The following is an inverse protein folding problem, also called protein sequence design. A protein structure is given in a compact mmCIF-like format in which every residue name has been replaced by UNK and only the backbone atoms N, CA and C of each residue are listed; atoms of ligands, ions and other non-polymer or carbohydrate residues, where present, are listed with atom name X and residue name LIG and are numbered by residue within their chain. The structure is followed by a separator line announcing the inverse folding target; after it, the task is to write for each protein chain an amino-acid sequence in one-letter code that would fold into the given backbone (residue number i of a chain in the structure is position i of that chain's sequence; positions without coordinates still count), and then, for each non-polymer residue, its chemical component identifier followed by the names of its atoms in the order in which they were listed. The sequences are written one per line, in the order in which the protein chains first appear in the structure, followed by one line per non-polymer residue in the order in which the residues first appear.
data_IF_802006437093
#
_entry.id   IF_802006437093
#
_cell.length_a   1.000
_cell.length_b   1.000
_cell.length_c   1.000
_cell.angle_alpha   90.00
_cell.angle_beta   90.00
_cell.angle_gamma   90.00
#
_symmetry.space_group_name_H-M   'P 1'
#
loop_
_entity.id
_entity.type
_entity.pdbx_description
1 polymer ?
#
# COMPACT_ATOMS: atom_id res chain seq x y z
N UNK A 1 5.82 -20.60 -23.33
CA UNK A 1 6.54 -20.77 -21.88
C UNK A 1 5.82 -19.48 -20.85
N UNK A 2 5.07 -19.37 -19.92
CA UNK A 2 4.09 -18.34 -19.20
C UNK A 2 5.64 -17.69 -18.62
N UNK A 3 5.56 -16.36 -19.02
CA UNK A 3 6.65 -15.18 -17.70
C UNK A 3 6.79 -16.13 -16.44
N UNK A 4 7.87 -15.59 -15.69
CA UNK A 4 7.77 -16.04 -13.93
C UNK A 4 7.10 -14.82 -13.49
N UNK A 5 7.30 -13.25 -13.74
CA UNK A 5 6.55 -12.40 -12.87
C UNK A 5 5.30 -11.28 -14.37
N UNK A 6 4.35 -10.81 -13.77
CA UNK A 6 3.56 -9.94 -14.27
C UNK A 6 4.16 -9.13 -13.41
N UNK A 7 4.25 -7.94 -13.76
CA UNK A 7 4.34 -6.29 -13.19
C UNK A 7 2.59 -5.79 -13.77
N UNK A 8 1.87 -5.30 -12.72
CA UNK A 8 0.59 -5.06 -13.66
C UNK A 8 0.30 -3.29 -12.96
N UNK A 9 0.27 -2.75 -14.06
CA UNK A 9 -0.08 -1.06 -13.55
C UNK A 9 -1.47 -1.22 -13.91
N UNK A 10 -2.30 -0.44 -13.18
CA UNK A 10 -3.58 -0.21 -12.95
C UNK A 10 -3.57 1.63 -13.13
N UNK A 11 -4.08 2.39 -14.08
CA UNK A 11 -3.90 3.49 -14.31
C UNK A 11 -4.96 3.89 -14.61
N UNK A 12 -5.23 5.39 -14.35
CA UNK A 12 -6.49 6.50 -14.04
C UNK A 12 -6.31 7.95 -14.52
N UNK A 13 -6.11 8.77 -15.12
CA UNK A 13 -5.89 9.80 -15.40
C UNK A 13 -4.67 10.27 -14.68
N UNK A 14 -3.88 9.77 -14.59
CA UNK A 14 -2.11 10.24 -14.09
C UNK A 14 -1.08 10.06 -14.77
N UNK A 15 -1.43 10.37 -16.12
CA UNK A 15 -0.25 10.60 -17.45
C UNK A 15 1.01 10.41 -16.61
N UNK A 16 1.93 12.16 -16.11
CA UNK A 16 3.00 12.28 -15.54
C UNK A 16 3.20 11.52 -14.65
N UNK A 17 2.44 11.18 -13.88
CA UNK A 17 2.63 9.40 -12.62
C UNK A 17 3.57 8.62 -13.64
N UNK A 18 2.58 8.14 -14.22
CA UNK A 18 2.70 6.84 -15.28
C UNK A 18 4.30 7.25 -16.09
N UNK A 19 4.29 8.49 -16.52
CA UNK A 19 5.44 8.40 -17.37
C UNK A 19 7.27 8.29 -16.32
N UNK A 20 6.70 8.51 -15.68
CA UNK A 20 8.08 8.65 -14.14
C UNK A 20 7.79 6.42 -14.10
N UNK A 21 7.06 6.54 -13.72
CA UNK A 21 6.92 4.62 -13.45
C UNK A 21 7.32 4.03 -14.74
N UNK A 22 6.87 4.32 -15.47
CA UNK A 22 7.40 3.62 -17.08
C UNK A 22 8.88 3.55 -17.31
N UNK A 23 9.09 5.42 -17.13
CA UNK A 23 10.83 4.98 -17.34
C UNK A 23 11.36 4.16 -16.43
N UNK A 24 11.09 4.40 -14.95
CA UNK A 24 12.32 3.66 -13.78
C UNK A 24 11.94 1.70 -14.46
N UNK A 25 10.87 1.56 -14.77
CA UNK A 25 10.37 0.02 -14.68
C UNK A 25 11.25 -0.51 -16.20
N UNK A 26 10.69 0.22 -17.37
CA UNK A 26 10.89 -0.50 -18.72
C UNK A 26 11.43 -0.92 -19.43
N UNK A 27 13.20 -0.36 -19.06
CA UNK A 27 14.73 -0.81 -19.69
C UNK A 27 14.77 -2.35 -18.53
N UNK A 28 14.44 -2.24 -17.38
CA UNK A 28 14.35 -3.70 -16.86
C UNK A 28 14.11 -4.52 -16.95
N UNK A 29 12.64 -4.79 -17.88
CA UNK A 29 11.68 -5.62 -18.37
C UNK A 29 11.88 -6.14 -19.29
N UNK A 30 12.86 -4.94 -20.08
CA UNK A 30 12.87 -5.46 -21.70
C UNK A 30 14.26 -6.44 -21.51
N UNK A 31 15.02 -6.03 -20.90
CA UNK A 31 16.50 -6.67 -20.39
C UNK A 31 15.98 -8.18 -20.07
N UNK A 32 14.79 -8.32 -19.74
CA UNK A 32 14.35 -9.93 -19.08
C UNK A 32 13.03 -10.56 -19.42
N UNK A 33 12.60 -9.63 -21.09
CA UNK A 33 11.53 -10.47 -21.90
C UNK A 33 12.03 -11.45 -22.50
N UNK A 34 11.18 -13.00 -22.70
CA UNK A 34 9.76 -13.12 -22.07
C UNK A 34 9.57 -13.69 -20.61
N UNK A 35 10.86 -13.19 -19.64
CA UNK A 35 10.71 -13.79 -18.53
C UNK A 35 10.09 -13.44 -17.30
N UNK A 36 10.19 -11.67 -17.76
CA UNK A 36 9.40 -10.84 -17.29
C UNK A 36 8.14 -9.76 -18.02
N UNK A 37 6.57 -9.53 -17.70
CA UNK A 37 6.22 -9.21 -18.43
C UNK A 37 5.56 -7.61 -17.48
N UNK A 38 5.67 -6.63 -18.66
CA UNK A 38 4.67 -5.61 -18.22
C UNK A 38 3.22 -5.09 -18.34
N UNK A 39 2.44 -4.99 -17.67
CA UNK A 39 0.97 -5.47 -18.48
C UNK A 39 -0.11 -3.60 -17.30
N UNK A 40 -0.06 -3.08 -18.47
CA UNK A 40 -0.54 -1.68 -17.97
C UNK A 40 -2.43 -2.07 -18.36
N UNK A 41 -3.19 -1.15 -17.65
CA UNK A 41 -4.80 -1.06 -17.50
C UNK A 41 -5.47 -0.15 -17.81
N UNK A 42 -5.29 0.57 -18.52
CA UNK A 42 -6.06 2.35 -18.52
C UNK A 42 -7.61 1.62 -17.94
N UNK A 43 -8.01 3.02 -16.81
CA UNK A 43 -9.15 2.76 -16.51
C UNK A 43 -9.82 4.00 -17.29
N UNK A 44 -10.21 3.76 -18.28
CA UNK A 44 -10.63 5.06 -19.31
C UNK A 44 -10.50 6.10 -19.44
N UNK A 45 -8.79 6.69 -19.54
CA UNK A 45 -8.47 7.91 -19.04
C UNK A 45 -8.59 9.24 -20.17
N UNK A 46 -8.99 10.25 -19.27
CA UNK A 46 -9.27 11.07 -20.56
C UNK A 46 -7.89 12.54 -20.57
N UNK A 47 -6.82 12.08 -20.39
CA UNK A 47 -5.90 12.88 -20.25
C UNK A 47 -4.74 12.58 -21.28
N UNK A 48 -3.68 13.38 -20.72
CA UNK A 48 -2.52 12.33 -22.06
C UNK A 48 -2.38 11.08 -21.90
N UNK A 49 -2.98 10.19 -21.03
CA UNK A 49 -2.36 9.11 -20.78
C UNK A 49 -2.16 7.50 -22.12
N UNK A 50 -2.97 8.29 -22.86
CA UNK A 50 -2.81 7.19 -23.94
C UNK A 50 -1.36 7.85 -25.11
N UNK A 51 -1.22 9.13 -24.83
CA UNK A 51 -0.18 9.53 -25.70
C UNK A 51 1.29 8.74 -24.70
N UNK A 52 1.27 8.71 -23.69
CA UNK A 52 1.92 8.30 -22.82
C UNK A 52 2.25 6.57 -22.69
N UNK A 53 1.38 6.24 -23.05
CA UNK A 53 1.45 4.92 -23.64
C UNK A 53 1.63 4.59 -24.91
N UNK A 54 0.90 5.62 -25.49
CA UNK A 54 1.82 4.90 -26.97
C UNK A 54 3.20 5.45 -27.24
N UNK A 55 3.81 6.51 -26.73
CA UNK A 55 5.35 7.00 -26.73
C UNK A 55 5.89 5.65 -25.80
N UNK A 56 5.93 5.09 -25.20
CA UNK A 56 6.55 3.46 -24.38
C UNK A 56 6.22 2.08 -24.86
N UNK A 57 5.25 2.13 -25.83
CA UNK A 57 4.77 1.24 -26.34
C UNK A 57 5.69 0.69 -28.14
N UNK A 58 5.93 2.09 -28.46
CA UNK A 58 7.26 1.82 -29.37
C UNK A 58 8.18 1.76 -29.03
N UNK A 59 8.94 2.36 -28.08
CA UNK A 59 10.42 1.88 -27.74
C UNK A 59 10.65 0.28 -26.99
N UNK A 60 9.37 0.23 -26.03
CA UNK A 60 9.53 -1.45 -25.20
C UNK A 60 8.35 -2.36 -25.00
N UNK A 61 8.58 -3.68 -24.89
CA UNK A 61 7.82 -4.32 -24.90
C UNK A 61 6.68 -4.47 -24.06
N UNK A 62 5.76 -3.84 -24.15
CA UNK A 62 4.76 -3.80 -22.97
C UNK A 62 3.38 -4.25 -23.72
N UNK A 63 2.44 -4.81 -22.84
CA UNK A 63 0.90 -5.09 -22.89
C UNK A 63 -0.05 -3.95 -22.43
N UNK A 64 -0.26 -3.46 -23.26
CA UNK A 64 -1.58 -2.31 -22.87
C UNK A 64 -2.99 -2.60 -23.24
N UNK A 65 -3.57 -2.40 -21.94
CA UNK A 65 -5.79 -2.89 -21.91
C UNK A 65 -6.09 -1.46 -21.53
N UNK A 66 -7.05 -1.25 -22.30
CA UNK A 66 -7.91 -0.05 -22.22
C UNK A 66 -9.49 -0.54 -21.49
N UNK A 67 -9.96 -0.10 -20.54
CA UNK A 67 -11.63 -0.28 -20.12
C UNK A 67 -12.20 0.37 -21.07
N UNK A 68 -13.72 0.02 -21.33
CA UNK A 68 -14.39 0.90 -22.33
C UNK A 68 -14.98 1.60 -21.18
N UNK A 69 -14.93 1.78 -19.77
CA UNK A 69 -15.20 2.53 -18.74
C UNK A 69 -14.92 2.59 -17.85
N UNK A 70 -14.67 3.59 -17.00
CA UNK A 70 -14.19 3.79 -15.68
C UNK A 70 -14.74 2.55 -14.45
N UNK A 71 -14.66 1.23 -13.94
CA UNK A 71 -14.96 0.39 -13.05
C UNK A 71 -14.42 0.42 -11.94
N UNK A 72 -14.08 1.60 -11.60
CA UNK A 72 -13.60 2.22 -10.04
C UNK A 72 -11.73 1.51 -10.10
N UNK A 73 -11.07 1.66 -9.32
CA UNK A 73 -9.56 1.33 -8.78
C UNK A 73 -9.36 -0.20 -8.36
N UNK A 74 -10.51 -0.73 -7.51
CA UNK A 74 -10.36 -2.18 -6.88
C UNK A 74 -10.89 -3.00 -8.28
N UNK A 75 -11.82 -2.18 -9.13
CA UNK A 75 -11.92 -3.19 -10.35
C UNK A 75 -11.24 -3.70 -11.26
N UNK A 76 -10.02 -2.14 -11.68
CA UNK A 76 -9.08 -2.15 -12.47
C UNK A 76 -8.18 -2.93 -12.06
N UNK A 77 -7.58 -3.03 -10.74
CA UNK A 77 -6.34 -3.61 -9.92
C UNK A 77 -7.19 -5.18 -10.21
N UNK A 78 -8.04 -6.04 -9.72
CA UNK A 78 -8.26 -6.92 -10.33
C UNK A 78 -8.62 -7.52 -11.61
N UNK A 79 -9.18 -6.83 -12.79
CA UNK A 79 -9.61 -7.17 -13.51
C UNK A 79 -7.63 -7.30 -14.46
N UNK A 80 -6.87 -6.38 -14.18
CA UNK A 80 -5.25 -6.36 -14.40
C UNK A 80 -4.75 -7.61 -14.37
N UNK A 81 -5.20 -8.33 -13.48
CA UNK A 81 -4.28 -9.02 -12.49
C UNK A 81 -4.91 -10.14 -13.07
N UNK A 82 -5.98 -10.44 -12.76
CA UNK A 82 -7.05 -11.86 -13.10
C UNK A 82 -7.12 -12.26 -15.15
N UNK A 83 -7.56 -10.73 -15.80
CA UNK A 83 -7.83 -11.16 -17.08
C UNK A 83 -6.46 -10.65 -17.77
N UNK A 84 -5.54 -10.60 -17.46
CA UNK A 84 -4.52 -9.69 -18.24
C UNK A 84 -3.16 -10.32 -17.29
N UNK A 85 -3.10 -10.37 -16.73
CA UNK A 85 -1.54 -10.87 -15.95
C UNK A 85 -1.72 -12.43 -16.78
N UNK A 86 -0.40 -12.80 -17.00
CA UNK A 86 0.36 -14.38 -17.76
C UNK A 86 1.29 -15.09 -16.58
N UNK A 87 1.88 -14.32 -15.77
CA UNK A 87 2.90 -15.01 -15.22
C UNK A 87 2.75 -15.75 -14.03
N UNK A 88 3.46 -16.49 -13.65
CA UNK A 88 2.89 -17.08 -12.65
C UNK A 88 3.03 -16.21 -10.68
N UNK A 89 3.70 -15.70 -10.61
CA UNK A 89 4.20 -14.00 -9.66
C UNK A 89 3.42 -13.02 -10.55
N UNK A 90 2.58 -11.72 -9.51
CA UNK A 90 2.03 -11.06 -9.70
C UNK A 90 2.82 -9.96 -8.51
N UNK A 91 3.29 -8.81 -9.49
CA UNK A 91 3.60 -7.30 -8.49
C UNK A 91 2.55 -6.14 -9.49
N UNK A 92 1.43 -5.85 -8.02
CA UNK A 92 1.00 -5.14 -8.39
C UNK A 92 1.53 -3.71 -8.29
N UNK A 93 1.84 -2.54 -8.67
CA UNK A 93 2.57 -1.18 -8.12
C UNK A 93 1.45 -0.17 -8.70
N UNK A 94 1.53 0.91 -8.17
CA UNK A 94 0.93 2.30 -8.49
C UNK A 94 1.48 2.59 -9.76
N UNK A 95 0.90 3.63 -10.53
CA UNK A 95 1.36 4.68 -11.92
C UNK A 95 2.30 5.67 -11.37
N UNK A 96 2.22 5.94 -9.78
CA UNK A 96 2.99 6.53 -9.11
C UNK A 96 3.90 6.41 -8.45
N UNK A 97 4.33 4.81 -8.45
CA UNK A 97 5.74 3.97 -7.38
C UNK A 97 7.27 4.22 -8.76
N UNK A 98 8.04 4.63 -7.97
CA UNK A 98 9.55 4.07 -9.04
C UNK A 98 10.08 3.29 -8.46
N UNK A 99 10.43 2.46 -9.48
CA UNK A 99 11.17 1.07 -9.45
C UNK A 99 12.74 1.45 -9.18
N UNK A 100 13.34 1.12 -8.18
CA UNK A 100 14.88 0.97 -8.04
C UNK A 100 15.74 0.05 -9.03
N UNK A 101 17.08 0.81 -9.12
CA UNK A 101 17.80 0.01 -10.78
C UNK A 101 18.27 -1.35 -9.80
N UNK A 102 17.51 -2.50 -10.85
CA UNK A 102 17.92 -3.41 -10.67
C UNK A 102 17.23 -4.43 -9.79
N UNK A 103 16.03 -3.83 -9.44
CA UNK A 103 15.14 -4.51 -8.75
C UNK A 103 14.54 -5.72 -9.23
N UNK A 104 14.19 -5.48 -10.20
CA UNK A 104 13.66 -6.56 -11.08
C UNK A 104 14.24 -8.03 -11.49
N UNK A 105 15.69 -7.58 -11.87
CA UNK A 105 16.24 -8.31 -12.12
C UNK A 105 16.54 -9.65 -10.64
N UNK A 106 16.68 -9.05 -9.73
CA UNK A 106 16.61 -9.49 -8.45
C UNK A 106 15.70 -10.58 -7.94
N UNK A 107 14.43 -9.80 -8.09
CA UNK A 107 13.04 -10.15 -8.03
C UNK A 107 13.23 -11.58 -8.86
N UNK A 108 13.31 -11.27 -10.15
CA UNK A 108 13.28 -12.73 -10.71
C UNK A 108 14.14 -13.80 -10.75
N UNK A 109 15.69 -13.52 -9.98
CA UNK A 109 16.51 -14.59 -9.93
C UNK A 109 16.09 -15.12 -8.45
N UNK A 110 15.39 -14.26 -7.76
CA UNK A 110 14.87 -14.90 -6.48
C UNK A 110 13.67 -15.93 -6.36
N UNK A 111 12.75 -15.30 -7.57
CA UNK A 111 11.75 -16.27 -7.60
C UNK A 111 11.63 -17.65 -8.60
N UNK A 112 12.62 -17.65 -9.66
CA UNK A 112 13.56 -18.30 -10.15
C UNK A 112 13.96 -19.66 -9.28
N UNK A 113 14.88 -19.33 -7.99
CA UNK A 113 15.27 -19.80 -7.43
C UNK A 113 14.32 -20.89 -6.31
N UNK A 114 13.28 -19.66 -5.69
CA UNK A 114 12.46 -20.26 -4.91
C UNK A 114 10.89 -20.43 -5.46
N UNK A 115 10.54 -21.49 -6.16
CA UNK A 115 9.51 -21.05 -7.09
C UNK A 115 8.49 -21.87 -5.98
N UNK A 116 8.73 -22.43 -5.14
CA UNK A 116 7.58 -22.58 -4.40
C UNK A 116 7.17 -21.52 -3.26
N UNK A 117 7.37 -21.11 -2.92
CA UNK A 117 6.65 -19.45 -2.21
C UNK A 117 5.84 -19.07 -2.80
N UNK A 118 4.56 -18.43 -1.85
CA UNK A 118 3.56 -17.82 -2.03
C UNK A 118 3.55 -16.20 -2.62
N UNK A 119 4.49 -16.06 -1.70
CA UNK A 119 4.85 -14.26 -1.05
C UNK A 119 6.40 -14.40 -1.05
N UNK A 120 6.70 -13.10 -1.98
CA UNK A 120 7.82 -12.81 -1.68
C UNK A 120 7.52 -11.10 -1.60
N UNK A 121 8.52 -10.77 -0.06
CA UNK A 121 8.20 -9.55 0.47
C UNK A 121 9.36 -8.59 -0.06
N UNK A 122 8.67 -7.51 -0.29
CA UNK A 122 9.98 -6.17 -0.70
C UNK A 122 10.49 -5.14 0.12
N UNK A 123 11.29 -4.78 0.33
CA UNK A 123 11.60 -3.60 0.79
C UNK A 123 11.16 -2.22 0.20
N UNK A 124 10.84 -1.40 0.88
CA UNK A 124 10.63 -0.14 0.34
C UNK A 124 11.49 1.32 1.18
N UNK A 125 11.69 2.17 -0.12
CA UNK A 125 12.82 3.08 0.16
C UNK A 125 12.06 4.25 0.04
N UNK A 126 11.62 5.20 1.27
CA UNK A 126 10.77 6.38 1.42
C UNK A 126 12.32 7.89 0.90
N UNK A 127 11.60 8.42 0.31
CA UNK A 127 12.02 9.62 0.62
C UNK A 127 10.60 11.25 -0.03
N UNK A 128 11.61 12.61 0.91
CA UNK A 128 10.84 13.35 0.40
C UNK A 128 9.75 13.66 -0.89
N UNK A 129 8.76 14.04 -0.99
CA UNK A 129 8.07 14.09 -2.46
C UNK A 129 8.90 15.48 -3.55
N UNK A 130 9.48 15.98 -2.80
CA UNK A 130 9.56 17.49 -3.12
C UNK A 130 11.17 16.77 -4.09
N UNK A 131 11.64 15.35 -4.16
CA UNK A 131 12.53 14.83 -4.72
C UNK A 131 12.26 13.79 -5.75
N UNK A 132 10.73 13.93 -5.79
CA UNK A 132 10.51 12.97 -7.43
C UNK A 132 10.80 13.55 -8.13
N UNK A 133 11.78 12.25 -8.83
CA UNK A 133 12.32 12.68 -10.70
C UNK A 133 11.21 12.72 -11.49
N UNK A 134 11.83 13.31 -12.84
CA UNK A 134 11.25 13.20 -13.73
C UNK A 134 11.46 11.84 -14.67
N UNK A 135 11.02 11.51 -15.44
CA UNK A 135 11.03 10.13 -16.20
C UNK A 135 12.65 9.97 -16.74
N UNK A 136 13.05 11.17 -17.28
CA UNK A 136 14.67 11.59 -17.61
C UNK A 136 15.28 10.56 -16.55
N UNK A 137 15.32 11.27 -15.63
CA UNK A 137 16.13 11.20 -14.01
C UNK A 137 16.08 9.62 -13.56
N UNK A 138 14.60 9.07 -13.81
CA UNK A 138 13.98 7.92 -13.40
C UNK A 138 14.48 6.62 -14.15
N UNK A 139 14.97 7.14 -15.62
CA UNK A 139 15.35 5.75 -16.59
C UNK A 139 15.94 4.90 -16.33
N UNK A 140 15.48 3.33 -16.24
CA UNK A 140 15.88 2.01 -15.88
C UNK A 140 15.80 1.92 -14.09
N UNK A 141 15.45 3.11 -13.54
CA UNK A 141 16.00 2.71 -12.23
C UNK A 141 16.42 3.65 -11.40
N UNK A 142 15.97 3.84 -10.06
CA UNK A 142 16.46 4.95 -9.26
C UNK A 142 17.43 4.62 -8.33
N UNK A 143 18.55 5.41 -7.72
CA UNK A 143 20.11 4.63 -7.14
C UNK A 143 20.04 5.55 -6.03
N UNK A 144 19.18 6.48 -5.37
CA UNK A 144 19.40 7.25 -4.22
C UNK A 144 19.42 6.54 -3.10
N UNK A 145 19.81 7.79 -2.07
CA UNK A 145 19.86 7.09 -0.65
C UNK A 145 18.61 7.04 0.00
N UNK A 146 18.01 5.82 0.24
CA UNK A 146 16.69 6.15 0.91
C UNK A 146 16.75 7.27 2.09
N UNK A 147 15.83 7.69 2.34
CA UNK A 147 15.82 8.67 4.15
C UNK A 147 15.28 7.74 5.47
N UNK A 148 14.23 6.80 4.61
CA UNK A 148 13.93 5.53 5.75
C UNK A 148 13.71 5.09 4.48
N UNK A 149 13.46 3.44 5.27
CA UNK A 149 13.15 2.11 4.97
C UNK A 149 11.74 1.69 5.42
N UNK A 150 10.84 0.98 5.05
CA UNK A 150 9.92 0.11 5.30
C UNK A 150 10.41 -0.43 6.13
N UNK A 151 10.71 -1.60 6.00
CA UNK A 151 11.52 -2.75 6.81
C UNK A 151 13.15 -2.54 6.97
N UNK A 152 13.87 -2.71 8.66
CA UNK A 152 15.18 -2.81 8.98
C UNK A 152 16.00 -3.75 8.88
N UNK A 153 15.10 -5.34 8.23
CA UNK A 153 15.40 -6.66 8.27
C UNK A 153 16.48 -6.67 7.07
N UNK A 154 17.46 -6.57 7.41
CA UNK A 154 19.09 -6.33 6.65
C UNK A 154 19.61 -7.85 5.27
N UNK A 155 18.72 -8.93 5.56
CA UNK A 155 19.34 -10.09 4.82
C UNK A 155 18.10 -10.43 3.88
N UNK A 156 18.57 -10.70 3.07
CA UNK A 156 17.51 -11.16 1.68
C UNK A 156 17.65 -12.36 2.11
N UNK A 157 16.30 -13.32 1.83
CA UNK A 157 16.30 -14.78 1.93
C UNK A 157 14.88 -15.53 2.37
N UNK A 158 14.92 -16.19 3.16
CA UNK A 158 13.36 -17.00 3.02
C UNK A 158 13.53 -16.90 4.52
N UNK A 159 12.54 -17.19 5.57
CA UNK A 159 12.27 -16.61 6.47
C UNK A 159 10.56 -17.12 6.89
N UNK A 160 10.22 -17.28 8.17
CA UNK A 160 8.87 -17.26 8.69
C UNK A 160 8.33 -16.17 8.56
N UNK A 161 6.82 -16.06 7.55
CA UNK A 161 6.33 -15.07 7.62
C UNK A 161 5.83 -13.93 8.88
N UNK A 162 5.85 -14.22 9.80
CA UNK A 162 5.69 -14.08 11.46
C UNK A 162 6.80 -13.11 11.69
N UNK A 163 8.14 -13.04 11.53
CA UNK A 163 9.01 -12.73 11.62
C UNK A 163 9.39 -11.37 10.58
N UNK A 164 8.90 -11.19 9.73
CA UNK A 164 8.17 -9.62 8.89
C UNK A 164 7.44 -8.73 9.78
N UNK A 165 6.80 -9.47 11.00
CA UNK A 165 5.86 -8.74 11.73
C UNK A 165 6.65 -7.93 12.98
N UNK A 166 7.25 -7.86 13.10
CA UNK A 166 8.50 -7.47 14.06
C UNK A 166 8.79 -5.90 14.24
N UNK A 167 7.77 -5.01 14.46
CA UNK A 167 7.73 -3.66 14.59
C UNK A 167 6.74 -2.92 13.45
N UNK A 168 6.16 -1.37 13.42
CA UNK A 168 5.68 -0.73 12.22
C UNK A 168 6.25 -0.68 10.94
N UNK A 169 7.50 -1.59 10.86
CA UNK A 169 8.50 -1.37 9.51
C UNK A 169 7.86 -2.22 8.85
N UNK A 170 6.48 -3.36 8.55
CA UNK A 170 5.86 -3.86 7.43
C UNK A 170 4.89 -3.33 7.81
N UNK A 171 4.30 -2.49 6.36
CA UNK A 171 3.26 -1.98 5.73
C UNK A 171 2.55 -2.89 5.13
N UNK A 172 1.90 -3.65 6.44
CA UNK A 172 0.19 -4.52 5.34
C UNK A 172 -0.67 -3.68 4.72
N UNK A 173 -0.38 -2.89 3.89
CA UNK A 173 -1.44 -2.13 2.87
C UNK A 173 -0.63 -1.46 2.12
N UNK A 174 0.74 -1.79 1.95
CA UNK A 174 1.01 -1.42 1.00
C UNK A 174 1.34 -2.69 -0.23
N UNK A 175 1.06 -2.63 -1.64
CA UNK A 175 0.69 -3.19 -2.41
C UNK A 175 1.56 -3.41 -2.90
N UNK A 176 2.43 -2.80 -3.75
CA UNK A 176 3.57 -2.66 -4.07
C UNK A 176 4.93 -3.30 -3.06
N UNK A 177 5.01 -3.35 -1.99
CA UNK A 177 5.93 -4.01 -1.11
C UNK A 177 5.48 -5.69 -1.29
N UNK A 178 4.90 -6.52 -1.61
CA UNK A 178 4.41 -7.91 -2.40
C UNK A 178 4.29 -8.07 -3.45
N UNK A 179 5.17 -9.51 -3.78
CA UNK A 179 4.64 -10.18 -5.06
C UNK A 179 3.95 -11.44 -4.49
N UNK A 180 2.78 -11.88 -4.93
CA UNK A 180 2.45 -13.03 -4.59
C UNK A 180 1.69 -13.81 -5.91
N UNK A 181 1.43 -15.49 -5.63
CA UNK A 181 1.75 -16.26 -6.40
C UNK A 181 0.07 -15.93 -7.13
N UNK A 182 0.41 -16.00 -8.60
CA UNK A 182 -1.00 -15.85 -8.99
C UNK A 182 -1.98 -16.55 -8.80
N UNK A 183 -2.18 -17.67 -8.36
CA UNK A 183 -3.48 -18.51 -8.10
C UNK A 183 -3.91 -18.06 -7.20
N UNK A 184 -3.02 -17.42 -5.80
CA UNK A 184 -4.07 -17.13 -5.06
C UNK A 184 -4.51 -15.91 -5.40
N UNK A 185 -4.31 -14.78 -5.78
CA UNK A 185 -4.87 -14.12 -6.28
C UNK A 185 -6.21 -14.18 -7.19
N UNK A 186 -6.27 -15.24 -7.78
CA UNK A 186 -7.59 -15.46 -8.47
C UNK A 186 -8.71 -16.54 -7.67
N UNK A 187 -8.03 -16.73 -6.57
CA UNK A 187 -8.81 -18.11 -5.80
C UNK A 187 -9.85 -16.93 -4.89
N UNK A 188 -8.89 -15.82 -4.54
CA UNK A 188 -9.83 -14.87 -3.60
C UNK A 188 -10.35 -13.60 -4.60
N UNK A 189 -9.83 -13.22 -6.21
CA UNK A 189 -10.82 -12.53 -6.84
C UNK A 189 -10.36 -13.21 -8.24
N UNK A 190 -11.61 -14.13 -8.49
CA UNK A 190 -11.41 -15.51 -9.62
C UNK A 190 -12.24 -13.81 -10.42
N UNK A 191 -13.05 -12.81 -10.45
CA UNK A 191 -13.37 -11.79 -11.14
C UNK A 191 -13.37 -10.63 -10.89
N UNK A 192 -13.38 -10.41 -12.57
CA UNK A 192 -13.47 -8.78 -12.21
C UNK A 192 -14.37 -7.93 -10.69
N UNK A 193 -13.51 -6.93 -9.76
CA UNK A 193 -14.86 -6.64 -8.52
C UNK A 193 -15.36 -5.66 -8.79
N UNK A 194 -16.65 -6.09 -8.45
CA UNK A 194 -17.87 -4.36 -8.93
C UNK A 194 -18.62 -4.11 -7.75
N UNK A 195 -17.85 -4.59 -6.68
CA UNK A 195 -18.45 -3.90 -5.37
C UNK A 195 -18.13 -2.41 -5.06
N UNK A 196 -18.71 -1.75 -4.06
CA UNK A 196 -18.09 -0.66 -3.41
C UNK A 196 -16.77 -0.86 -3.07
N UNK A 197 -15.73 0.09 -3.21
CA UNK A 197 -14.49 0.50 -3.01
C UNK A 197 -14.37 0.97 -1.54
N UNK A 198 -13.31 0.39 -0.82
CA UNK A 198 -13.15 1.03 0.59
C UNK A 198 -13.90 0.72 1.74
N UNK A 199 -14.71 -0.48 1.02
CA UNK A 199 -16.06 -0.80 2.35
C UNK A 199 -15.97 -1.89 3.00
N UNK A 200 -14.57 -2.42 2.84
CA UNK A 200 -13.88 -3.76 3.77
C UNK A 200 -11.96 -4.00 3.38
N UNK A 201 -11.94 -4.36 4.80
CA UNK A 201 -10.43 -4.68 4.38
C UNK A 201 -9.93 -5.62 3.27
N UNK A 202 -11.18 -6.28 2.38
CA UNK A 202 -10.93 -7.06 1.03
C UNK A 202 -11.17 -5.89 -0.31
N UNK A 203 -11.83 -4.87 -0.03
CA UNK A 203 -11.81 -3.84 -1.01
C UNK A 203 -10.90 -2.34 -0.40
N UNK A 204 -10.21 -2.66 0.04
CA UNK A 204 -9.26 -1.48 0.44
C UNK A 204 -7.96 -1.68 0.25
N UNK A 205 -7.04 -3.49 0.78
CA UNK A 205 -6.22 -3.90 0.85
C UNK A 205 -5.88 -5.03 0.20
N UNK A 206 -6.62 -5.26 -1.34
CA UNK A 206 -6.61 -6.54 -2.13
C UNK A 206 -5.17 -7.58 -1.55
N UNK A 207 -4.20 -7.10 -1.38
CA UNK A 207 -3.12 -8.28 -1.28
C UNK A 207 -2.97 -8.29 0.39
N UNK A 208 -3.11 -7.39 0.83
CA UNK A 208 -3.68 -7.27 2.36
C UNK A 208 -4.10 -8.45 2.75
N UNK A 209 -5.58 -8.60 2.06
CA UNK A 209 -6.66 -9.63 2.82
C UNK A 209 -6.25 -10.90 2.41
N UNK A 210 -5.93 -11.43 1.22
CA UNK A 210 -5.06 -12.33 0.55
C UNK A 210 -3.79 -12.89 1.99
N UNK A 211 -2.79 -12.05 2.03
CA UNK A 211 -1.27 -12.33 2.79
C UNK A 211 -2.00 -12.58 4.49
N UNK A 212 -2.40 -11.32 5.10
CA UNK A 212 -3.24 -11.56 6.22
C UNK A 212 -4.23 -13.24 6.63
N UNK A 213 -4.59 -13.66 5.46
CA UNK A 213 -5.48 -14.82 5.50
C UNK A 213 -4.61 -16.31 5.58
N UNK A 214 -3.69 -15.73 4.37
CA UNK A 214 -3.02 -17.33 3.98
C UNK A 214 -1.71 -17.85 4.69
N UNK A 215 -1.13 -16.15 4.42
CA UNK A 215 0.39 -16.16 4.89
C UNK A 215 0.99 -16.43 6.53
N UNK A 216 0.31 -16.55 7.27
CA UNK A 216 0.80 -16.73 9.11
C UNK A 216 1.02 -17.89 8.80
N UNK A 217 2.80 -17.58 9.90
CA UNK A 217 3.08 -19.35 9.83
C UNK A 217 3.19 -19.81 8.86
N UNK A 218 3.33 -19.58 7.56
CA UNK A 218 3.96 -19.99 6.21
C UNK A 218 5.35 -19.40 6.03
N UNK A 219 6.22 -20.16 5.49
CA UNK A 219 7.34 -19.76 4.87
C UNK A 219 7.38 -18.87 3.55
N UNK A 220 8.00 -17.62 3.66
CA UNK A 220 8.05 -16.22 2.61
C UNK A 220 9.52 -16.13 2.31
N UNK A 221 9.47 -15.52 1.05
CA UNK A 221 10.64 -14.82 0.92
C UNK A 221 10.75 -12.98 0.73
N UNK A 222 12.07 -12.66 1.09
CA UNK A 222 12.32 -11.53 1.23
C UNK A 222 13.58 -10.82 0.49
N UNK A 223 13.03 -9.35 0.22
CA UNK A 223 14.57 -9.19 -0.34
C UNK A 223 14.77 -8.06 0.35
N UNK A 224 15.96 -7.71 1.36
CA UNK A 224 15.98 -6.59 2.53
C UNK A 224 16.35 -5.06 1.26
N UNK A 225 17.06 -5.29 -0.09
CA UNK A 225 17.52 -4.02 -0.58
C UNK A 225 16.22 -3.81 -1.40
N UNK A 226 15.77 -2.06 -0.87
CA UNK A 226 14.96 -1.21 -1.46
C UNK A 226 14.05 -1.97 -3.13
N UNK A 227 13.57 -2.39 -3.54
CA UNK A 227 12.98 -2.30 -4.72
C UNK A 227 11.82 -1.19 -5.44
N UNK A 228 11.89 -0.50 -4.25
CA UNK A 228 10.63 0.46 -4.92
C UNK A 228 10.75 1.35 -4.19
N UNK A 229 10.71 2.75 -4.40
CA UNK A 229 10.22 4.12 -3.89
C UNK A 229 9.48 4.93 -4.15
N UNK A 230 9.27 5.03 -2.77
CA UNK A 230 8.21 5.81 -2.70
C UNK A 230 8.42 7.65 -1.59
N UNK A 231 7.90 8.52 -2.57
CA UNK A 231 8.29 9.83 -2.74
C UNK A 231 7.23 10.66 -2.08
N UNK A 232 7.42 10.79 -0.82
CA UNK A 232 5.89 11.12 0.80
C UNK A 232 5.29 11.86 0.04
N UNK A 233 4.05 12.49 -0.26
CA UNK A 233 3.21 13.25 -0.80
C UNK A 233 2.23 13.57 0.72
N UNK A 234 1.60 14.60 0.85
CA UNK A 234 0.83 14.71 1.40
C UNK A 234 -0.76 13.85 1.07
N UNK A 235 -1.26 13.16 2.21
CA UNK A 235 -2.36 12.31 1.92
C UNK A 235 -3.81 13.01 1.27
N UNK A 236 -3.55 14.53 1.45
CA UNK A 236 -4.55 14.76 0.60
C UNK A 236 -4.81 15.34 -0.96
N UNK A 237 -3.62 14.49 -1.24
CA UNK A 237 -3.03 14.66 -3.14
C UNK A 237 -3.84 13.50 -3.96
N UNK A 238 -4.39 12.43 -2.25
CA UNK A 238 -4.52 10.95 -3.78
C UNK A 238 -6.47 11.17 -3.81
N UNK A 239 -6.67 10.17 -4.57
CA UNK A 239 -7.79 9.89 -5.08
C UNK A 239 -8.77 9.27 -4.18
N UNK A 240 -8.27 8.99 -3.24
CA UNK A 240 -8.56 8.54 -1.90
C UNK A 240 -9.00 8.69 -0.48
N UNK A 241 -8.50 10.11 -0.70
CA UNK A 241 -8.22 11.16 0.64
C UNK A 241 -9.96 10.94 1.60
N UNK A 242 -10.96 11.15 1.04
CA UNK A 242 -12.10 11.11 1.48
C UNK A 242 -12.05 10.05 2.82
N UNK A 243 -11.49 8.96 1.97
CA UNK A 243 -11.09 7.35 2.84
C UNK A 243 -10.11 7.18 3.51
N UNK A 244 -9.53 8.40 3.92
CA UNK A 244 -7.71 8.60 4.47
C UNK A 244 -8.40 7.55 6.06
N UNK A 245 -9.17 8.13 6.81
CA UNK A 245 -9.64 7.70 8.02
C UNK A 245 -9.77 6.10 8.30
N UNK A 246 -10.86 6.53 7.42
CA UNK A 246 -11.65 4.87 7.32
C UNK A 246 -10.95 3.91 7.17
N UNK A 247 -9.92 4.11 6.33
CA UNK A 247 -8.45 2.94 5.70
C UNK A 247 -7.86 2.59 6.64
N UNK A 248 -6.99 4.15 7.35
CA UNK A 248 -5.80 4.13 8.60
C UNK A 248 -6.74 3.68 9.76
N UNK A 249 -7.59 3.78 10.17
CA UNK A 249 -8.17 3.52 11.16
C UNK A 249 -9.27 2.54 11.44
N UNK A 250 -9.75 2.18 10.93
CA UNK A 250 -10.95 1.17 10.42
C UNK A 250 -10.96 -0.43 10.21
N UNK A 251 -10.85 0.01 8.99
CA UNK A 251 -9.96 -1.04 8.06
C UNK A 251 -8.30 -1.85 8.48
N UNK A 252 -7.42 -0.98 8.93
CA UNK A 252 -5.93 -1.21 9.26
C UNK A 252 -5.83 -1.80 10.54
N UNK A 253 -7.02 -1.67 11.54
CA UNK A 253 -7.21 -2.75 12.73
C UNK A 253 -8.37 -3.65 12.64
N UNK A 254 -9.25 -3.65 11.76
CA UNK A 254 -9.61 -4.62 11.08
C UNK A 254 -8.67 -6.10 10.99
N UNK A 255 -7.71 -5.34 9.93
CA UNK A 255 -6.73 -6.21 9.07
C UNK A 255 -5.75 -6.58 10.11
N UNK A 256 -5.20 -6.07 11.34
CA UNK A 256 -4.37 -7.04 12.61
C UNK A 256 -5.18 -7.88 13.13
N UNK A 257 -6.80 -8.03 13.15
CA UNK A 257 -7.80 -8.95 13.81
C UNK A 257 -8.05 -10.48 12.44
N UNK A 258 -7.58 -9.76 11.25
CA UNK A 258 -7.83 -10.95 10.50
C UNK A 258 -6.13 -11.95 10.80
N UNK A 259 -5.00 -10.96 10.88
CA UNK A 259 -3.74 -11.73 10.85
C UNK A 259 -3.94 -12.56 12.57
N UNK A 260 -4.79 -11.74 13.85
CA UNK A 260 -5.09 -12.75 14.92
C UNK A 260 -5.65 -14.07 14.56
N UNK A 261 -6.66 -13.92 14.12
CA UNK A 261 -7.86 -15.04 13.39
C UNK A 261 -6.95 -16.12 13.03
N UNK A 262 -5.71 -15.74 12.11
CA UNK A 262 -5.21 -16.87 11.21
C UNK A 262 -4.11 -17.36 12.06
N UNK A 263 -3.53 -16.92 12.98
CA UNK A 263 -2.79 -17.59 14.24
C UNK A 263 -1.60 -16.83 14.72
N UNK A 264 -1.63 -15.43 14.07
CA UNK A 264 -0.56 -14.44 14.39
C UNK A 264 -0.33 -14.06 16.09
N UNK A 265 0.36 -14.34 16.93
CA UNK A 265 0.23 -14.01 18.04
C UNK A 265 -0.18 -12.43 18.47
N UNK A 266 -1.38 -12.24 19.37
CA UNK A 266 -1.29 -10.96 20.10
C UNK A 266 0.22 -10.02 20.11
N UNK A 267 0.86 -10.93 21.14
CA UNK A 267 2.34 -9.79 21.71
C UNK A 267 2.98 -9.68 20.44
N UNK A 268 3.22 -10.30 19.13
CA UNK A 268 3.72 -9.99 17.82
C UNK A 268 3.22 -8.75 17.17
N UNK A 269 1.62 -8.91 17.78
CA UNK A 269 1.07 -7.43 17.18
C UNK A 269 0.47 -6.49 17.82
N UNK A 270 0.88 -6.16 19.27
CA UNK A 270 0.67 -5.34 19.96
C UNK A 270 1.55 -3.99 19.23
N UNK A 271 2.70 -3.92 19.26
CA UNK A 271 3.57 -2.33 18.22
C UNK A 271 2.54 -1.71 17.57
N UNK A 272 1.73 -2.89 16.97
CA UNK A 272 1.13 -1.94 15.52
C UNK A 272 -0.09 -1.78 16.06
N UNK A 273 -1.06 -2.14 16.78
CA UNK A 273 -2.15 -1.87 17.70
C UNK A 273 -1.58 -0.15 18.60
N UNK A 274 -0.74 -0.46 18.70
CA UNK A 274 0.26 0.96 19.69
C UNK A 274 0.14 2.22 18.43
N UNK A 275 0.52 1.49 17.60
CA UNK A 275 1.11 2.20 16.56
C UNK A 275 -0.14 3.21 16.25
N UNK A 276 -1.19 2.29 15.24
CA UNK A 276 -2.60 2.74 14.78
C UNK A 276 -3.48 3.46 16.18
N UNK A 277 -3.45 2.86 17.47
CA UNK A 277 -4.15 3.76 18.43
C UNK A 277 -3.65 5.00 18.98
N UNK A 278 -2.38 5.29 18.91
CA UNK A 278 -1.42 6.09 19.52
C UNK A 278 -0.86 7.38 18.35
N UNK A 279 -1.04 6.95 17.32
CA UNK A 279 -0.83 8.06 16.22
C UNK A 279 -1.79 8.25 15.16
N UNK A 280 -2.37 7.49 14.85
CA UNK A 280 -3.90 8.21 14.28
C UNK A 280 -5.02 8.60 15.03
N UNK A 281 -4.93 9.30 15.88
CA UNK A 281 -6.22 10.00 16.95
C UNK A 281 -6.66 11.40 15.90
N UNK A 282 -5.69 11.67 15.29
CA UNK A 282 -6.33 12.58 14.08
C UNK A 282 -7.24 12.41 13.23
N UNK A 283 -7.48 10.62 12.47
CA UNK A 283 -8.22 9.99 11.89
C UNK A 283 -9.75 9.70 13.15
N UNK A 284 -9.38 9.73 13.98
CA UNK A 284 -10.68 9.58 14.56
C UNK A 284 -11.31 10.60 14.92
N UNK A 285 -10.63 12.16 14.77
CA UNK A 285 -11.31 13.23 14.69
C UNK A 285 -12.28 13.39 13.43
N UNK A 286 -11.83 13.35 12.55
CA UNK A 286 -12.15 13.37 11.06
C UNK A 286 -13.00 12.38 11.00
N UNK A 287 -12.75 10.90 11.28
CA UNK A 287 -14.51 10.67 12.04
C UNK A 287 -15.85 11.15 12.25
N UNK A 288 -15.19 11.96 13.30
CA UNK A 288 -16.18 12.19 13.85
C UNK A 288 -16.65 13.77 13.90
N UNK A 289 -16.15 14.28 13.04
CA UNK A 289 -15.93 15.77 12.99
C UNK A 289 -16.50 16.39 11.71
N UNK A 290 -15.34 15.62 10.79
CA UNK A 290 -15.49 15.74 9.62
C UNK A 290 -16.56 15.08 8.44
N UNK A 291 -17.13 16.12 7.86
CA UNK A 291 -18.55 15.82 7.41
C UNK A 291 -18.08 15.24 5.66
N UNK A 292 -17.03 15.56 5.41
CA UNK A 292 -16.55 15.18 4.02
C UNK A 292 -15.46 14.18 4.08
N UNK A 293 -15.46 13.22 5.12
CA UNK A 293 -15.04 12.11 5.33
C UNK A 293 -15.74 11.13 5.08
N UNK A 294 -15.18 9.80 4.86
CA UNK A 294 -16.53 8.94 4.65
C UNK A 294 -16.36 7.88 5.99
N UNK A 295 -17.43 7.12 6.21
CA UNK A 295 -17.43 6.43 7.41
C UNK A 295 -18.24 6.99 8.78
N UNK A 296 -17.60 8.16 8.93
CA UNK A 296 -18.24 9.35 9.62
C UNK A 296 -18.35 8.69 11.34
N UNK A 297 -19.39 8.67 12.27
CA UNK A 297 -19.12 8.95 13.54
C UNK A 297 -19.62 7.61 13.96
N UNK A 298 -20.33 7.02 13.23
CA UNK A 298 -20.92 5.30 13.49
C UNK A 298 -19.62 4.64 13.40
N UNK A 299 -18.43 4.82 12.28
CA UNK A 299 -17.53 3.93 12.16
C UNK A 299 -16.72 4.28 13.47
N UNK A 300 -16.52 5.44 13.74
CA UNK A 300 -15.71 6.03 14.67
C UNK A 300 -15.73 5.16 15.93
N UNK A 301 -17.31 5.09 16.07
CA UNK A 301 -17.90 4.38 17.13
C UNK A 301 -17.61 2.94 16.98
N UNK A 302 -17.11 2.13 16.01
CA UNK A 302 -17.51 0.62 16.32
C UNK A 302 -15.80 0.82 16.76
N UNK A 303 -15.00 1.47 15.40
CA UNK A 303 -13.59 1.24 16.16
C UNK A 303 -13.32 1.60 17.84
N UNK A 304 -13.70 2.34 18.43
CA UNK A 304 -13.65 2.76 19.56
C UNK A 304 -14.12 1.29 20.98
N UNK A 305 -15.22 0.78 19.86
CA UNK A 305 -15.72 -0.42 20.84
C UNK A 305 -14.92 -1.85 19.99
N UNK A 306 -14.37 -1.34 18.93
CA UNK A 306 -13.39 -2.59 18.36
C UNK A 306 -11.77 -2.91 19.40
N UNK A 307 -11.29 -1.36 19.89
CA UNK A 307 -10.62 -1.03 20.71
C UNK A 307 -10.52 -1.16 22.09
N UNK A 308 -11.75 -1.42 22.60
CA UNK A 308 -11.83 -1.60 24.16
C UNK A 308 -10.81 -2.28 24.87
N UNK A 309 -10.53 -3.40 24.27
CA UNK A 309 -9.56 -4.18 24.68
C UNK A 309 -7.69 -3.12 25.29
N UNK A 310 -7.80 -1.98 24.86
CA UNK A 310 -7.12 -1.18 25.42
C UNK A 310 -7.51 0.25 25.71
N UNK A 311 -7.91 0.34 26.89
CA UNK A 311 -8.65 1.37 27.31
C UNK A 311 -8.47 2.56 27.58
N UNK A 312 -6.79 2.31 27.87
CA UNK A 312 -5.88 3.69 28.19
C UNK A 312 -6.03 4.37 26.79
N UNK A 313 -5.60 3.64 25.55
CA UNK A 313 -5.11 3.77 24.32
C UNK A 313 -6.45 4.50 23.78
N UNK A 314 -7.69 3.90 23.84
CA UNK A 314 -8.76 5.04 23.43
C UNK A 314 -9.02 6.10 23.89
N UNK A 315 -9.25 6.04 25.39
CA UNK A 315 -8.94 7.94 25.86
C UNK A 315 -7.72 8.46 25.34
N UNK A 316 -6.93 7.96 25.59
CA UNK A 316 -6.33 8.69 24.96
C UNK A 316 -6.76 9.12 22.97
N UNK A 317 -6.96 8.08 21.87
CA UNK A 317 -7.36 8.47 21.06
C UNK A 317 -8.53 9.63 21.26
N UNK A 318 -9.36 8.57 21.58
CA UNK A 318 -10.37 9.90 22.32
C UNK A 318 -10.36 11.38 22.04
N UNK A 319 -9.48 11.84 23.14
CA UNK A 319 -8.71 12.78 23.46
C UNK A 319 -8.10 13.31 22.38
N UNK A 320 -7.64 12.84 21.33
CA UNK A 320 -6.95 13.58 20.42
C UNK A 320 -8.10 13.91 19.56
N UNK A 321 -8.85 13.14 18.85
CA UNK A 321 -10.63 13.52 18.35
C UNK A 321 -10.90 14.59 19.28
N UNK A 322 -11.40 15.09 20.36
CA UNK A 322 -12.13 15.49 21.20
C UNK A 322 -11.35 17.09 20.86
N UNK A 323 -10.04 17.99 20.51
CA UNK A 323 -8.50 18.62 20.22
C UNK A 323 -8.46 18.79 18.63
N UNK A 324 -9.70 17.75 17.82
CA UNK A 324 -9.39 18.06 16.58
C UNK A 324 -10.17 19.58 15.60
N UNK A 325 -9.45 19.81 15.04
CA UNK A 325 -9.17 21.23 14.31
C UNK A 325 -11.12 21.48 13.55
N UNK A 326 -11.90 19.97 13.13
CA UNK A 326 -13.09 20.42 13.10
C UNK A 326 -13.61 20.23 13.97
N UNK A 327 -13.30 19.88 15.21
CA UNK A 327 -14.30 19.83 16.52
C UNK A 327 -14.49 21.15 17.00
N UNK A 328 -16.24 20.81 17.63
CA UNK A 328 -16.67 22.33 17.95
C UNK A 328 -16.35 22.68 19.35
N UNK A 329 -15.92 23.75 19.07
CA UNK A 329 -15.01 24.84 19.98
C UNK A 329 -15.08 24.92 20.85
N UNK A 330 -16.43 24.54 21.81
CA UNK A 330 -17.73 24.21 23.11
C UNK A 330 -16.43 23.22 23.75
N UNK A 331 -15.78 22.10 22.89
CA UNK A 331 -15.48 20.75 23.43
C UNK A 331 -13.96 21.40 23.56
N UNK A 332 -13.49 21.82 22.51
CA UNK A 332 -12.26 21.09 22.12
C UNK A 332 -11.48 23.03 22.78
N UNK A 333 -11.83 23.43 22.69
CA UNK A 333 -10.83 24.93 23.18
C UNK A 333 -10.82 24.79 24.85
N UNK A 334 -11.44 24.37 25.80
CA UNK A 334 -10.72 23.70 27.41
C UNK A 334 -9.84 22.73 27.30
N UNK A 335 -10.09 21.60 26.09
CA UNK A 335 -9.19 20.33 25.59
C UNK A 335 -8.00 21.41 25.21
N UNK A 336 -7.92 22.21 24.50
CA UNK A 336 -6.70 22.97 23.98
C UNK A 336 -5.66 23.49 24.79
N UNK A 337 -6.42 24.09 25.37
CA UNK A 337 -5.99 25.19 26.75
C UNK A 337 -5.37 24.36 27.52
N UNK A 338 -6.01 23.30 28.11
CA UNK A 338 -5.43 22.16 28.92
C UNK A 338 -4.19 21.33 28.38
N UNK A 339 -4.07 20.94 27.30
CA UNK A 339 -2.48 20.15 26.53
C UNK A 339 -1.76 21.26 26.42
N UNK A 340 -2.06 22.67 26.10
CA UNK A 340 -1.21 23.75 26.28
C UNK A 340 -0.55 23.86 27.22
N UNK A 341 -1.50 23.96 28.59
CA UNK A 341 -0.54 24.12 29.98
C UNK A 341 0.32 22.83 29.85
N UNK A 342 0.20 21.68 29.66
CA UNK A 342 0.42 20.84 29.99
C UNK A 342 2.23 20.62 29.29
N UNK A 343 1.87 21.11 28.45
CA UNK A 343 3.29 21.12 27.57
C UNK A 343 4.22 22.27 28.15
N UNK A 344 3.76 23.17 28.66
CA UNK A 344 4.62 24.34 29.49
C UNK A 344 5.04 23.63 30.53
N UNK A 345 4.47 22.61 31.33
CA UNK A 345 4.64 22.03 32.72
C UNK A 345 5.75 21.09 32.67
N UNK A 346 5.73 20.16 31.46
CA UNK A 346 6.86 18.89 30.83
C UNK A 346 8.13 19.64 31.30
N UNK A 347 8.97 19.22 32.23
CA UNK A 347 10.28 19.20 31.76
C UNK A 347 11.03 18.63 30.50
N UNK A 348 11.88 19.50 29.76
CA UNK A 348 12.89 19.08 28.48
C UNK A 348 13.39 17.62 28.86
N UNK A 349 13.09 16.77 28.46
CA UNK A 349 13.54 15.27 28.64
C UNK A 349 14.12 14.84 27.44
#
# INVERSE_FOLDING_TARGET
MSPVLSICIPTFSRAHLLEVCLASLLPQVQALTPVVECVVCDNDSTDSTRQVLDKFSDEFSMRVYRNDSNIGVIGNITRVVAEHARGDYVWVIGDDDVVTAGAVGRIVEFLQAETRLNLLALNVGYLPGDAAPNASAALGGVTEKFSKLLCHHDQTGVLLFDELLEGPCVDFTASYASILRRSLWLEHFPETYTGSPFSSVHSTYLHASIVSSEMPGEIVGYIAEPSIVIYEQPASQFSWAKYHALNTLVHATELLRIYERHGISRKRLHPYYVHQLTRQGDSLGELFWNRAAAGGMVDGFKYLWSAKRYPWLCLKTLGNALTHPAAPTVISAPLRAVRKLWKVLRPSS
#
